data_IF_688498353649
#
_entry.id   IF_688498353649
#
_cell.length_a   1.000
_cell.length_b   1.000
_cell.length_c   1.000
_cell.angle_alpha   90.00
_cell.angle_beta   90.00
_cell.angle_gamma   90.00
#
_symmetry.space_group_name_H-M   'P 1'
#
loop_
_entity.id
_entity.type
_entity.pdbx_description
1 polymer ?
#
# COMPACT_ATOMS: atom_id res chain seq x y z
N UNK A 1 22.52 8.95 32.33
CA UNK A 1 22.38 8.73 31.12
C UNK A 1 20.91 8.26 30.73
N UNK A 2 20.26 9.02 30.11
CA UNK A 2 19.19 9.44 29.75
C UNK A 2 18.23 8.50 28.23
N UNK A 3 17.55 7.83 28.79
CA UNK A 3 17.30 6.31 27.32
C UNK A 3 16.22 6.97 27.24
N UNK A 4 15.98 7.93 25.59
CA UNK A 4 15.19 8.23 25.68
C UNK A 4 13.91 7.34 24.61
N UNK A 5 12.85 7.08 25.04
CA UNK A 5 12.07 5.64 24.37
C UNK A 5 12.12 5.86 23.32
N UNK A 6 12.23 5.18 22.19
CA UNK A 6 12.09 5.34 20.75
C UNK A 6 10.63 5.71 20.44
N UNK A 7 10.22 6.74 19.36
CA UNK A 7 9.27 7.25 18.61
C UNK A 7 8.65 5.88 18.33
N UNK A 8 7.62 5.46 19.27
CA UNK A 8 6.15 4.55 19.02
C UNK A 8 6.01 5.55 17.85
N UNK A 9 5.67 4.73 16.75
CA UNK A 9 5.56 4.99 14.67
C UNK A 9 4.49 4.17 14.99
N UNK A 10 3.06 4.99 16.34
CA UNK A 10 1.80 4.29 15.61
C UNK A 10 1.44 4.88 14.30
N UNK A 11 1.06 4.29 13.27
CA UNK A 11 0.17 4.58 12.11
C UNK A 11 -0.57 5.68 12.62
N UNK A 12 -0.49 6.45 12.36
CA UNK A 12 -1.07 8.09 12.82
C UNK A 12 -2.34 7.85 12.05
N UNK A 13 -3.64 7.87 12.26
CA UNK A 13 -4.73 7.43 11.72
C UNK A 13 -5.07 8.18 10.96
N UNK A 14 -5.12 8.71 9.41
CA UNK A 14 -5.34 9.57 8.37
C UNK A 14 -5.61 10.87 9.39
N UNK A 15 -4.47 12.40 8.90
CA UNK A 15 -4.51 12.92 8.74
C UNK A 15 -6.27 13.83 8.10
N UNK A 16 -7.04 14.46 8.31
CA UNK A 16 -8.06 14.71 7.46
C UNK A 16 -7.70 15.66 5.94
N UNK A 17 -7.24 14.83 5.13
CA UNK A 17 -6.79 15.39 4.16
C UNK A 17 -5.92 14.86 2.93
N UNK A 18 -5.43 13.05 3.89
CA UNK A 18 -4.00 12.51 3.11
C UNK A 18 -4.62 11.62 2.40
N UNK A 19 -4.95 11.51 1.51
CA UNK A 19 -4.92 9.96 0.51
C UNK A 19 -3.98 9.63 0.24
N UNK A 20 -4.27 8.07 0.57
CA UNK A 20 -2.74 7.44 0.53
C UNK A 20 -2.98 6.48 -0.83
N UNK A 21 -2.19 6.53 -1.67
CA UNK A 21 -2.85 5.44 -2.93
C UNK A 21 -1.84 4.15 -3.36
N UNK A 22 -2.72 3.08 -2.55
CA UNK A 22 -2.00 1.45 -2.95
C UNK A 22 -1.82 1.09 -4.07
N UNK A 23 -0.98 0.51 -4.04
CA UNK A 23 -0.55 0.23 -5.60
C UNK A 23 -0.05 -2.24 -4.75
N UNK A 24 -0.54 -2.54 -5.48
CA UNK A 24 -1.06 -3.82 -5.26
C UNK A 24 0.05 -4.45 -6.29
N UNK A 25 1.52 -5.23 -6.13
CA UNK A 25 1.80 -5.55 -7.51
C UNK A 25 2.32 -6.87 -7.06
N UNK A 26 2.06 -8.03 -8.25
CA UNK A 26 2.49 -9.38 -7.84
C UNK A 26 1.46 -10.37 -9.06
N UNK A 27 1.48 -11.65 -8.47
CA UNK A 27 0.96 -12.34 -9.32
C UNK A 27 -0.59 -12.13 -9.77
N UNK A 28 -1.39 -12.03 -10.44
CA UNK A 28 -3.17 -11.67 -10.38
C UNK A 28 -3.92 -12.86 -9.08
N UNK A 29 -3.48 -13.64 -9.46
CA UNK A 29 -4.04 -14.50 -8.13
C UNK A 29 -3.90 -14.38 -6.56
N UNK A 30 -2.77 -14.10 -6.49
CA UNK A 30 -2.42 -13.26 -4.98
C UNK A 30 -2.43 -11.78 -4.83
N UNK A 31 -2.40 -11.09 -5.71
CA UNK A 31 -3.52 -9.60 -6.00
C UNK A 31 -4.89 -9.81 -5.59
N UNK A 32 -5.61 -10.93 -6.11
CA UNK A 32 -7.11 -10.93 -5.34
C UNK A 32 -7.58 -11.46 -4.01
N UNK A 33 -6.15 -12.13 -3.91
CA UNK A 33 -6.29 -12.99 -2.28
C UNK A 33 -5.70 -12.11 -1.53
N UNK A 34 -4.80 -10.98 -1.65
CA UNK A 34 -4.49 -9.93 -0.69
C UNK A 34 -5.94 -8.71 -0.98
N UNK A 35 -6.68 -8.59 -1.79
CA UNK A 35 -7.91 -7.86 -2.07
C UNK A 35 -8.99 -7.92 -1.05
N UNK A 36 -9.03 -9.33 -1.34
CA UNK A 36 -10.23 -9.86 -0.09
C UNK A 36 -9.49 -10.25 1.22
N UNK A 37 -8.32 -10.41 1.34
CA UNK A 37 -7.87 -10.04 2.82
C UNK A 37 -8.14 -8.60 3.45
N UNK A 38 -7.62 -7.86 2.64
CA UNK A 38 -8.13 -6.01 3.03
C UNK A 38 -9.53 -5.76 3.57
N UNK A 39 -10.19 -6.65 2.67
CA UNK A 39 -11.88 -6.41 2.60
C UNK A 39 -12.36 -6.90 4.59
N UNK A 40 -11.52 -7.86 4.34
CA UNK A 40 -11.74 -9.10 5.46
C UNK A 40 -11.17 -8.34 6.81
N UNK A 41 -10.38 -8.19 7.16
CA UNK A 41 -9.24 -6.80 7.76
C UNK A 41 -10.21 -5.78 7.87
N UNK A 42 -11.54 -5.50 7.15
CA UNK A 42 -12.26 -3.63 6.96
C UNK A 42 -11.01 -2.47 6.40
N UNK A 43 -10.18 -3.13 6.18
CA UNK A 43 -8.80 -1.92 5.82
C UNK A 43 -10.00 -0.70 4.71
N UNK A 44 -10.35 -1.73 3.59
CA UNK A 44 -10.83 -1.46 2.30
C UNK A 44 -12.11 -1.94 1.82
N UNK A 45 -12.62 -1.37 0.92
CA UNK A 45 -14.18 -1.72 0.12
C UNK A 45 -13.22 -2.59 -0.95
N UNK A 46 -13.35 -3.96 -1.51
CA UNK A 46 -13.40 -4.39 -2.99
C UNK A 46 -13.52 -3.81 -4.27
N UNK A 47 -14.64 -2.89 -4.09
CA UNK A 47 -15.26 -2.28 -5.35
C UNK A 47 -13.94 -0.79 -5.04
N UNK A 48 -13.60 -0.02 -4.10
CA UNK A 48 -12.56 0.82 -4.35
C UNK A 48 -10.90 0.34 -5.26
N UNK A 49 -10.85 -0.72 -5.92
CA UNK A 49 -9.79 -1.30 -6.19
C UNK A 49 -10.33 -1.35 -7.91
N UNK A 50 -9.28 -0.83 -8.87
CA UNK A 50 -9.15 -1.04 -10.33
C UNK A 50 -9.31 -2.30 -10.42
N UNK A 51 -9.43 -2.80 -11.68
CA UNK A 51 -9.51 -4.16 -11.94
C UNK A 51 -8.32 -4.65 -12.06
N UNK A 52 -7.65 -5.60 -11.55
CA UNK A 52 -6.56 -6.54 -12.00
C UNK A 52 -6.47 -6.40 -13.18
N UNK A 53 -5.46 -5.65 -13.83
CA UNK A 53 -4.85 -5.88 -15.22
C UNK A 53 -3.55 -6.50 -15.31
N UNK A 54 -3.27 -7.36 -16.22
CA UNK A 54 -1.56 -8.22 -16.90
C UNK A 54 -0.87 -6.92 -16.72
N UNK A 55 0.38 -6.37 -16.50
CA UNK A 55 0.81 -5.61 -16.73
C UNK A 55 2.22 -6.52 -17.58
N UNK A 56 1.58 -6.32 -19.26
CA UNK A 56 2.58 -6.43 -20.39
C UNK A 56 3.59 -6.28 -20.77
N UNK A 57 4.28 -5.13 -20.42
CA UNK A 57 4.73 -4.01 -20.64
C UNK A 57 5.04 -3.31 -18.81
N UNK A 58 6.16 -2.28 -19.15
CA UNK A 58 7.15 -1.42 -18.23
C UNK A 58 5.81 -0.66 -17.26
N UNK A 59 5.28 -0.85 -16.28
CA UNK A 59 4.54 0.35 -15.48
C UNK A 59 5.61 1.36 -15.20
N UNK A 60 5.34 2.66 -16.15
CA UNK A 60 5.91 3.52 -15.26
C UNK A 60 4.89 4.21 -14.03
N UNK A 61 5.53 4.52 -12.97
CA UNK A 61 4.15 5.12 -11.74
C UNK A 61 5.24 6.13 -11.61
N UNK A 62 4.60 7.60 -11.98
CA UNK A 62 4.99 8.69 -11.60
C UNK A 62 4.27 9.52 -10.17
N UNK A 63 5.37 9.38 -9.47
CA UNK A 63 4.73 10.38 -8.08
C UNK A 63 4.30 12.12 -8.33
N UNK A 64 3.65 12.10 -7.69
CA UNK A 64 3.48 13.73 -7.50
C UNK A 64 3.96 14.59 -6.87
N UNK A 65 4.49 15.57 -7.18
CA UNK A 65 5.53 16.66 -6.34
C UNK A 65 5.08 16.65 -4.51
N UNK A 66 6.22 15.84 -3.89
CA UNK A 66 5.44 15.97 -2.60
C UNK A 66 5.12 14.25 -1.72
N UNK A 67 5.06 13.29 -3.11
CA UNK A 67 4.62 11.86 -2.90
C UNK A 67 6.32 11.21 -2.30
N UNK A 68 5.91 10.31 -1.30
CA UNK A 68 7.32 9.54 -0.98
C UNK A 68 6.98 8.12 -1.59
N UNK A 69 7.77 7.19 -2.04
CA UNK A 69 7.65 6.00 -2.08
C UNK A 69 8.58 5.14 -1.93
N UNK A 70 8.29 3.69 -1.12
CA UNK A 70 8.96 3.52 -0.43
C UNK A 70 8.67 1.74 -1.30
N UNK A 71 9.76 0.79 -1.64
CA UNK A 71 9.69 -0.33 -2.66
C UNK A 71 10.65 -1.62 -1.36
N UNK A 72 10.00 -2.51 -0.99
CA UNK A 72 9.97 -3.22 -0.27
C UNK A 72 9.81 -4.50 -1.17
N UNK A 73 11.20 -5.00 -1.77
CA UNK A 73 11.13 -6.49 -2.33
C UNK A 73 11.83 -7.63 -1.59
N UNK A 74 10.69 -8.23 -0.85
CA UNK A 74 11.21 -9.79 -0.17
C UNK A 74 10.70 -10.76 -1.21
N UNK A 75 12.03 -11.64 -1.46
CA UNK A 75 12.19 -13.01 -2.13
C UNK A 75 11.72 -14.03 -0.85
N UNK A 76 10.39 -14.83 -1.41
CA UNK A 76 10.23 -16.13 -0.63
C UNK A 76 10.95 -17.48 -1.57
#
# INVERSE_FOLDING_TARGET
>A
MQTSPLPHLTPSGNAPGESIRHILLGKPDAIRQTIHLLHALHYTETILWSPVLTIEDALVITPTQGEAMSLLRKQL
#
